data_IF_816190773957
#
_entry.id   IF_816190773957
#
_cell.length_a   1.000
_cell.length_b   1.000
_cell.length_c   1.000
_cell.angle_alpha   90.00
_cell.angle_beta   90.00
_cell.angle_gamma   90.00
#
_symmetry.space_group_name_H-M   'P 1'
#
loop_
_entity.id
_entity.type
_entity.pdbx_description
1 polymer ?
#
# COMPACT_ATOMS: atom_id res chain seq x y z
N UNK A 1 3.92 -3.45 -30.95
CA UNK A 1 3.85 -2.86 -29.58
C UNK A 1 4.84 -3.02 -27.96
N UNK A 2 5.16 -1.83 -27.82
CA UNK A 2 6.33 -1.89 -26.84
C UNK A 2 5.89 -1.98 -25.42
N UNK A 3 5.65 -3.01 -24.73
CA UNK A 3 5.58 -2.83 -23.18
C UNK A 3 6.19 -2.18 -22.39
N UNK A 4 5.51 -1.74 -21.51
CA UNK A 4 6.53 -1.06 -20.55
C UNK A 4 7.38 -1.69 -19.62
N UNK A 5 8.49 -1.55 -19.18
CA UNK A 5 9.35 -2.43 -18.30
C UNK A 5 9.16 -1.96 -17.15
N UNK A 6 8.92 -1.26 -16.82
CA UNK A 6 8.22 -0.20 -15.25
C UNK A 6 7.23 0.34 -14.92
N UNK A 7 6.41 -0.09 -14.53
CA UNK A 7 5.12 0.10 -14.18
C UNK A 7 4.99 0.48 -12.58
N UNK A 8 4.62 1.79 -11.97
CA UNK A 8 3.94 1.90 -10.73
C UNK A 8 2.71 2.65 -10.89
N UNK A 9 2.04 2.60 -9.66
CA UNK A 9 0.86 2.76 -9.69
C UNK A 9 0.71 3.51 -8.40
N UNK A 10 0.46 4.71 -7.98
CA UNK A 10 0.63 5.43 -7.15
C UNK A 10 -0.78 5.60 -6.59
N UNK A 11 -0.98 4.89 -5.23
CA UNK A 11 -2.31 5.46 -4.75
C UNK A 11 -2.63 6.51 -3.17
N UNK A 12 -2.82 7.55 -3.30
CA UNK A 12 -3.18 8.32 -2.00
C UNK A 12 -4.41 8.17 -1.51
N UNK A 13 -4.67 7.42 -0.54
CA UNK A 13 -5.45 6.90 -0.09
C UNK A 13 -6.80 8.10 0.89
N UNK A 14 -7.88 8.18 0.40
CA UNK A 14 -8.72 9.82 0.85
C UNK A 14 -8.26 10.93 0.30
N UNK A 15 -7.38 10.86 -0.54
CA UNK A 15 -6.91 11.86 -1.06
C UNK A 15 -7.56 12.47 -2.35
N UNK A 16 -8.49 13.33 -1.97
CA UNK A 16 -9.07 14.52 -2.49
C UNK A 16 -8.40 15.45 -2.75
N UNK A 17 -8.86 16.05 -3.93
CA UNK A 17 -8.93 17.66 -4.36
C UNK A 17 -8.04 18.41 -3.72
N UNK A 18 -8.96 18.55 -2.43
CA UNK A 18 -8.68 19.72 -1.12
C UNK A 18 -7.78 19.09 -0.64
N UNK A 19 -6.94 18.25 -0.52
CA UNK A 19 -6.05 17.66 0.37
C UNK A 19 -4.46 18.11 -0.31
N UNK A 20 -4.63 17.55 -2.00
CA UNK A 20 -3.82 18.41 -3.07
C UNK A 20 -3.64 20.00 -2.95
N UNK A 21 -4.52 20.53 -2.94
CA UNK A 21 -5.08 22.24 -2.63
C UNK A 21 -4.62 22.77 -1.81
N UNK A 22 -4.61 22.29 -0.64
CA UNK A 22 -4.21 22.44 0.20
C UNK A 22 -2.50 22.38 1.01
N UNK A 23 -2.42 21.29 0.48
CA UNK A 23 -0.71 20.89 0.56
C UNK A 23 0.06 22.38 -0.49
N UNK A 24 -0.30 22.18 -1.49
CA UNK A 24 0.35 23.56 -2.53
C UNK A 24 0.09 25.09 -2.18
N UNK A 25 -0.94 25.22 -1.60
CA UNK A 25 -1.13 26.65 -0.88
C UNK A 25 0.06 26.59 0.59
N UNK A 26 -0.26 25.24 1.43
CA UNK A 26 0.80 24.98 2.23
C UNK A 26 2.57 25.32 1.64
N UNK A 27 2.80 25.26 0.67
CA UNK A 27 4.29 24.97 -0.17
C UNK A 27 4.26 26.65 -0.65
N UNK A 28 3.56 27.37 -0.96
CA UNK A 28 3.61 28.85 -1.39
C UNK A 28 3.40 28.99 -0.44
N UNK A 29 2.79 29.40 0.70
CA UNK A 29 2.91 30.05 1.87
C UNK A 29 4.23 30.06 2.07
N UNK A 30 5.30 28.70 2.69
CA UNK A 30 6.42 28.51 3.01
C UNK A 30 7.04 29.59 2.45
N UNK A 31 7.25 29.84 1.09
CA UNK A 31 7.98 30.37 0.10
C UNK A 31 7.48 31.69 0.09
N UNK A 32 6.66 32.31 0.68
CA UNK A 32 6.33 33.68 0.67
C UNK A 32 5.10 33.91 -0.62
N UNK A 33 4.91 33.09 -0.97
CA UNK A 33 3.83 33.19 -2.34
C UNK A 33 2.44 33.46 -2.09
N UNK A 34 1.65 33.78 -2.66
CA UNK A 34 0.12 33.56 -2.61
C UNK A 34 -0.28 32.57 -3.68
N UNK A 35 0.52 31.45 -3.89
CA UNK A 35 0.58 30.48 -5.36
C UNK A 35 1.45 30.19 -5.94
N UNK A 36 1.52 29.27 -6.64
CA UNK A 36 2.17 28.72 -8.10
C UNK A 36 3.32 27.69 -7.51
N UNK A 37 3.33 27.49 -6.14
CA UNK A 37 3.87 25.83 -6.20
C UNK A 37 3.38 25.20 -6.35
N UNK A 38 4.02 24.14 -6.93
CA UNK A 38 3.08 22.60 -7.31
C UNK A 38 3.73 21.38 -6.43
N UNK A 39 2.90 20.48 -6.71
CA UNK A 39 3.45 19.00 -6.59
C UNK A 39 3.74 18.10 -7.61
N UNK A 40 4.99 17.18 -7.12
CA UNK A 40 5.13 16.27 -8.51
C UNK A 40 3.88 15.85 -9.53
N UNK A 41 3.45 15.27 -8.81
CA UNK A 41 1.55 14.49 -9.13
C UNK A 41 1.29 15.04 -10.44
N UNK A 42 0.73 16.39 -9.44
CA UNK A 42 -0.10 17.73 -10.00
C UNK A 42 0.48 18.24 -11.63
N UNK A 43 1.84 18.22 -11.71
CA UNK A 43 3.02 18.42 -12.88
C UNK A 43 2.85 17.51 -14.57
N UNK A 44 1.99 15.93 -13.88
CA UNK A 44 1.84 14.69 -14.96
C UNK A 44 1.46 15.18 -16.37
N UNK A 45 1.91 15.08 -17.36
CA UNK A 45 1.76 15.48 -18.36
C UNK A 45 -0.09 14.93 -18.87
N UNK A 46 -1.14 14.10 -18.47
CA UNK A 46 -2.27 13.28 -18.62
C UNK A 46 -3.11 13.62 -17.45
N UNK A 47 -4.28 13.63 -17.31
CA UNK A 47 -4.89 14.04 -16.11
C UNK A 47 -6.53 13.19 -16.54
N UNK A 48 -7.06 12.88 -15.75
CA UNK A 48 -8.34 12.25 -15.66
C UNK A 48 -8.88 12.02 -14.55
N UNK A 49 -10.16 11.93 -14.44
CA UNK A 49 -11.40 12.24 -13.35
C UNK A 49 -11.96 10.64 -13.34
N UNK A 50 -12.27 10.33 -11.81
CA UNK A 50 -13.29 9.06 -11.86
C UNK A 50 -14.15 9.47 -11.15
N UNK A 51 -15.48 8.40 -10.84
CA UNK A 51 -16.43 8.40 -9.91
C UNK A 51 -15.92 7.28 -9.14
N UNK A 52 -16.29 7.63 -7.36
CA UNK A 52 -15.36 6.55 -6.64
C UNK A 52 -16.65 5.89 -5.86
N UNK A 53 -17.99 6.05 -6.43
CA UNK A 53 -19.01 4.71 -5.36
C UNK A 53 -18.82 3.48 -5.63
N UNK A 54 -19.04 2.92 -4.50
CA UNK A 54 -18.60 0.97 -4.33
C UNK A 54 -20.00 0.87 -4.82
N UNK A 55 -20.10 -0.90 -4.84
CA UNK A 55 -21.56 -1.54 -5.42
C UNK A 55 -23.05 -1.06 -4.82
N UNK A 56 -22.25 -0.64 -3.32
CA UNK A 56 -23.48 -0.50 -2.42
C UNK A 56 -23.89 0.69 -1.47
N UNK A 57 -22.82 1.53 -1.74
CA UNK A 57 -22.97 2.94 -1.56
C UNK A 57 -22.49 3.92 -1.82
N UNK A 58 -23.37 4.90 -1.86
CA UNK A 58 -22.36 6.67 -2.83
C UNK A 58 -21.24 6.96 -2.38
N UNK A 59 -20.24 6.31 -1.05
CA UNK A 59 -19.20 6.95 -0.77
C UNK A 59 -18.33 5.12 -0.40
N UNK A 60 -17.73 5.57 -1.10
CA UNK A 60 -16.66 4.06 -1.06
C UNK A 60 -16.18 3.62 0.19
N UNK A 61 -15.51 2.66 0.83
CA UNK A 61 -14.64 2.40 1.27
C UNK A 61 -13.27 2.15 1.15
N UNK A 62 -11.74 2.14 1.31
CA UNK A 62 -10.59 1.62 0.59
C UNK A 62 -10.80 0.40 0.52
N UNK A 63 -11.50 -0.65 0.73
CA UNK A 63 -11.67 -2.05 0.44
C UNK A 63 -11.94 -2.33 -1.04
N UNK A 64 -13.30 -1.51 -1.33
CA UNK A 64 -14.00 -1.44 -2.97
C UNK A 64 -13.46 -0.36 -3.57
N UNK A 65 -12.87 0.35 -2.97
CA UNK A 65 -12.11 1.34 -3.81
C UNK A 65 -10.74 0.58 -4.53
N UNK A 66 -10.01 -0.24 -3.57
CA UNK A 66 -9.02 -0.77 -3.91
C UNK A 66 -9.16 -2.15 -4.71
N UNK A 67 -10.23 -2.47 -4.39
CA UNK A 67 -11.17 -3.45 -5.46
C UNK A 67 -11.25 -3.53 -7.06
N UNK A 68 -11.68 -1.87 -7.10
CA UNK A 68 -12.46 -1.69 -8.74
C UNK A 68 -11.06 -0.77 -8.62
N UNK A 69 -10.10 -0.38 -8.38
CA UNK A 69 -8.58 0.10 -9.00
C UNK A 69 -7.79 -1.24 -9.35
N UNK A 70 -7.49 -2.30 -8.60
CA UNK A 70 -7.10 -3.59 -8.75
C UNK A 70 -7.72 -4.50 -9.88
N UNK A 71 -9.14 -3.99 -10.26
CA UNK A 71 -9.54 -5.41 -10.90
C UNK A 71 -10.35 -4.83 -11.87
N UNK A 72 -11.17 -3.47 -11.91
CA UNK A 72 -11.78 -2.56 -12.82
C UNK A 72 -13.56 -3.39 -12.59
N UNK A 73 -13.71 -3.71 -11.01
CA UNK A 73 -14.80 -4.73 -10.70
C UNK A 73 -15.22 -3.86 -9.26
N UNK A 74 -16.43 -3.31 -9.19
CA UNK A 74 -16.82 -2.71 -8.13
C UNK A 74 -17.53 -3.80 -6.81
N UNK A 75 -16.85 -3.72 -6.18
CA UNK A 75 -17.75 -4.35 -5.07
C UNK A 75 -18.07 -3.48 -3.75
N UNK A 76 -18.98 -4.57 -2.85
CA UNK A 76 -19.34 -3.90 -1.86
C UNK A 76 -18.79 -3.31 -0.65
N UNK A 77 -18.94 -2.06 -0.07
CA UNK A 77 -18.09 -1.55 1.14
C UNK A 77 -17.86 -2.96 1.96
N UNK A 78 -16.59 -2.72 2.88
CA UNK A 78 -15.95 -3.91 3.68
C UNK A 78 -15.43 -5.27 2.94
N UNK A 79 -15.74 -5.22 1.88
CA UNK A 79 -15.28 -6.87 0.90
C UNK A 79 -14.02 -6.18 0.41
N UNK A 80 -13.25 -7.29 0.02
CA UNK A 80 -11.93 -6.87 -1.16
C UNK A 80 -11.51 -8.06 -1.95
N UNK A 81 -11.10 -7.59 -3.19
CA UNK A 81 -10.94 -8.89 -4.32
C UNK A 81 -11.96 -9.86 -4.70
N UNK A 82 -13.46 -9.36 -4.29
CA UNK A 82 -14.19 -9.95 -4.59
C UNK A 82 -15.46 -9.04 -5.22
N UNK A 83 -16.59 -9.76 -6.28
CA UNK A 83 -17.54 -9.11 -6.56
C UNK A 83 -18.20 -8.63 -5.72
N UNK A 84 -20.18 -8.32 -5.91
CA UNK A 84 -21.11 -7.99 -5.00
C UNK A 84 -21.62 -9.02 -4.36
N UNK A 85 -21.33 -10.38 -5.00
CA UNK A 85 -21.80 -11.90 -4.57
C UNK A 85 -20.95 -12.51 -4.03
N UNK A 86 -19.69 -11.71 -3.73
CA UNK A 86 -18.62 -12.96 -3.04
C UNK A 86 -18.07 -13.43 -3.46
N UNK A 87 -17.62 -13.27 -5.03
CA UNK A 87 -17.03 -14.53 -5.55
C UNK A 87 -15.79 -13.68 -6.10
N UNK A 88 -14.63 -14.08 -5.54
CA UNK A 88 -12.95 -13.48 -6.54
C UNK A 88 -13.44 -13.16 -7.90
N UNK A 89 -12.21 -11.68 -7.96
CA UNK A 89 -12.31 -11.16 -8.77
C UNK A 89 -10.77 -11.15 -8.41
N UNK A 90 -10.09 -11.25 -10.35
CA UNK A 90 -8.82 -11.28 -10.30
C UNK A 90 -7.75 -9.43 -10.43
N UNK A 91 -7.17 -9.45 -9.83
CA UNK A 91 -6.05 -8.43 -9.83
C UNK A 91 -5.47 -7.78 -10.95
N UNK A 92 -4.84 -7.05 -11.49
CA UNK A 92 -3.91 -6.47 -12.84
C UNK A 92 -2.59 -6.92 -12.05
N UNK A 93 -2.30 -7.27 -10.68
CA UNK A 93 -1.23 -7.65 -10.44
C UNK A 93 -0.93 -8.91 -10.75
N UNK A 94 -2.28 -9.66 -10.43
CA UNK A 94 -1.73 -11.23 -10.89
C UNK A 94 -1.34 -11.42 -12.53
N UNK A 95 -2.64 -10.47 -13.48
CA UNK A 95 -2.47 -10.13 -14.65
C UNK A 95 -0.54 -9.90 -15.10
N UNK A 96 -0.28 -9.19 -14.89
CA UNK A 96 1.32 -8.65 -14.65
C UNK A 96 1.61 -9.66 -14.44
N UNK A 97 1.61 -10.76 -13.32
CA UNK A 97 2.64 -11.55 -12.75
C UNK A 97 2.68 -12.47 -13.90
N UNK A 98 1.25 -12.97 -14.69
CA UNK A 98 1.65 -14.19 -15.78
C UNK A 98 2.10 -13.63 -16.87
N UNK A 99 2.19 -12.26 -17.41
CA UNK A 99 3.15 -11.60 -18.40
C UNK A 99 4.19 -11.50 -18.19
N UNK A 100 4.98 -12.23 -16.44
CA UNK A 100 6.36 -12.35 -16.37
C UNK A 100 6.92 -11.39 -15.85
N UNK A 101 5.75 -10.58 -15.43
CA UNK A 101 6.26 -8.75 -14.41
C UNK A 101 6.73 -9.73 -13.07
N UNK A 102 7.57 -9.03 -11.97
CA UNK A 102 8.20 -9.52 -10.82
C UNK A 102 6.62 -8.27 -10.27
N UNK A 103 6.49 -8.26 -9.00
CA UNK A 103 5.32 -7.88 -8.38
C UNK A 103 5.86 -7.27 -6.83
N UNK A 104 5.66 -5.72 -6.32
CA UNK A 104 6.04 -5.24 -5.22
C UNK A 104 4.49 -4.40 -4.92
N UNK A 105 3.99 -4.71 -3.38
CA UNK A 105 3.18 -3.88 -2.69
C UNK A 105 4.07 -3.18 -2.01
N UNK A 106 3.57 -1.65 -2.02
CA UNK A 106 4.19 -0.87 -0.90
C UNK A 106 3.37 -0.03 -0.31
N UNK A 107 3.28 0.40 1.02
CA UNK A 107 2.37 1.07 1.85
C UNK A 107 3.05 1.52 3.04
N UNK A 108 2.44 2.74 3.57
CA UNK A 108 2.43 3.45 4.70
C UNK A 108 1.69 2.99 6.25
N UNK A 109 0.48 1.87 5.98
CA UNK A 109 0.26 1.25 6.45
C UNK A 109 0.27 -0.21 6.63
N UNK A 110 -0.62 -1.04 7.28
CA UNK A 110 -0.17 -2.51 7.54
C UNK A 110 -0.26 -3.41 6.01
N UNK A 111 0.44 -4.31 5.38
CA UNK A 111 0.74 -4.67 4.47
C UNK A 111 -0.87 -5.88 4.07
N UNK A 112 -1.34 -5.51 5.24
CA UNK A 112 -2.73 -6.37 5.22
C UNK A 112 -3.95 -6.04 5.44
N UNK A 113 -4.03 -4.20 5.12
CA UNK A 113 -4.79 -3.44 5.24
C UNK A 113 -5.76 -3.25 4.08
N UNK A 114 -6.86 -2.69 3.89
CA UNK A 114 -7.49 -2.79 2.47
C UNK A 114 -7.56 -2.74 1.27
N UNK A 115 -6.09 -1.72 0.96
CA UNK A 115 -6.32 -0.99 -0.49
C UNK A 115 -4.88 -2.42 -0.80
N UNK A 116 -3.35 -2.58 0.13
CA UNK A 116 -2.66 -3.59 -0.31
C UNK A 116 -3.35 -4.90 -0.65
N UNK A 117 -4.36 -5.21 0.39
CA UNK A 117 -4.67 -6.46 0.30
C UNK A 117 -5.28 -6.72 -1.06
N UNK A 118 -6.41 -5.85 -1.38
CA UNK A 118 -7.44 -5.74 -2.90
C UNK A 118 -6.45 -6.74 -3.89
N UNK A 119 -5.15 -5.74 -3.71
CA UNK A 119 -4.04 -6.34 -5.01
C UNK A 119 -4.17 -8.08 -4.70
N UNK A 120 -3.79 -8.95 -3.51
CA UNK A 120 -3.49 -10.37 -3.33
C UNK A 120 -4.46 -11.10 -3.00
N UNK A 121 -5.47 -10.50 -2.31
CA UNK A 121 -5.73 -11.11 -1.51
C UNK A 121 -7.68 -11.41 -1.78
N UNK A 122 -8.40 -11.89 -1.24
CA UNK A 122 -10.33 -11.97 -1.84
C UNK A 122 -10.55 -12.16 -0.47
N UNK A 123 -11.64 -11.63 0.26
CA UNK A 123 -12.16 -11.57 1.76
C UNK A 123 -13.21 -10.69 1.21
N UNK A 124 -14.69 -11.33 2.08
CA UNK A 124 -15.65 -10.76 2.21
C UNK A 124 -15.86 -9.48 2.78
N UNK A 125 -14.98 -9.84 4.41
CA UNK A 125 -14.67 -8.46 5.12
C UNK A 125 -13.18 -8.29 5.34
N UNK A 126 -12.73 -6.98 5.04
CA UNK A 126 -11.42 -5.90 4.96
C UNK A 126 -10.84 -6.60 6.69
N UNK A 127 -11.40 -7.04 7.55
CA UNK A 127 -11.45 -7.06 9.08
C UNK A 127 -10.62 -8.45 9.18
N UNK A 128 -10.69 -9.10 8.14
CA UNK A 128 -9.96 -10.79 8.17
C UNK A 128 -8.44 -10.79 8.30
N UNK A 129 -7.78 -9.63 8.55
CA UNK A 129 -6.50 -9.32 8.31
C UNK A 129 -5.58 -10.36 8.44
N UNK A 130 -5.60 -11.43 9.41
CA UNK A 130 -5.11 -12.37 9.23
C UNK A 130 -4.96 -13.40 8.87
N UNK A 131 -6.08 -14.02 7.78
CA UNK A 131 -6.33 -14.58 6.75
C UNK A 131 -6.20 -14.10 5.56
N UNK A 132 -6.06 -12.90 5.46
CA UNK A 132 -5.61 -11.71 4.33
C UNK A 132 -4.32 -11.99 4.14
N UNK A 133 -3.79 -11.87 5.22
CA UNK A 133 -1.84 -12.26 5.33
C UNK A 133 -1.57 -13.11 4.98
N UNK A 134 -2.23 -14.22 5.35
CA UNK A 134 -2.07 -15.95 4.87
C UNK A 134 -2.22 -16.02 3.10
N UNK A 135 -2.99 -15.17 2.42
CA UNK A 135 -2.90 -15.23 1.14
C UNK A 135 -1.71 -14.61 0.20
N UNK A 136 -0.85 -13.80 1.08
CA UNK A 136 0.58 -13.49 0.58
C UNK A 136 1.25 -14.49 0.02
N UNK A 137 1.20 -15.52 0.42
CA UNK A 137 2.09 -16.92 0.10
C UNK A 137 1.09 -17.71 -1.10
N UNK A 138 -0.21 -17.64 -1.30
CA UNK A 138 -0.55 -17.63 -2.40
C UNK A 138 -0.51 -16.46 -3.74
N UNK A 139 0.13 -15.70 -3.66
CA UNK A 139 0.27 -14.55 -4.44
C UNK A 139 1.43 -15.13 -4.77
N UNK A 140 2.12 -15.49 -4.45
CA UNK A 140 3.78 -15.23 -4.75
C UNK A 140 4.69 -14.10 -5.00
N UNK A 141 4.06 -12.70 -4.53
CA UNK A 141 4.40 -11.72 -5.05
C UNK A 141 6.35 -11.55 -4.62
N UNK A 142 7.01 -11.25 -5.02
CA UNK A 142 8.37 -10.87 -5.24
C UNK A 142 8.82 -10.11 -3.62
N UNK A 143 7.57 -9.24 -3.38
CA UNK A 143 8.00 -8.08 -2.56
C UNK A 143 6.66 -6.99 -2.30
N UNK A 144 6.85 -7.16 -0.60
CA UNK A 144 6.14 -6.26 0.12
C UNK A 144 6.92 -5.32 1.35
N UNK A 145 6.08 -4.44 1.14
CA UNK A 145 6.67 -3.40 2.43
C UNK A 145 5.75 -2.55 2.98
N UNK A 146 5.62 -2.74 4.54
CA UNK A 146 4.54 -1.52 5.01
C UNK A 146 5.18 -1.50 6.59
N UNK A 147 3.56 -1.20 7.15
CA UNK A 147 4.23 -0.85 8.61
C UNK A 147 4.16 -2.29 9.63
N UNK A 148 3.43 -3.20 9.09
CA UNK A 148 3.45 -4.54 9.69
C UNK A 148 2.67 -5.20 9.14
N UNK A 149 1.84 -5.88 9.96
CA UNK A 149 0.39 -6.43 10.23
C UNK A 149 -0.21 -6.66 11.29
N UNK A 150 -1.53 -6.29 10.80
CA UNK A 150 -2.53 -6.22 11.74
C UNK A 150 -3.36 -8.06 12.48
N UNK A 151 -3.64 -7.90 13.52
CA UNK A 151 -4.48 -9.04 13.73
C UNK A 151 -2.74 -10.03 13.87
N UNK A 152 -1.84 -9.77 14.27
CA UNK A 152 -0.75 -10.61 14.12
C UNK A 152 -0.86 -11.80 14.60
N UNK A 153 -1.60 -12.42 15.21
CA UNK A 153 -1.84 -13.78 16.19
C UNK A 153 -3.35 -13.97 15.91
N UNK A 154 -3.81 -13.35 15.07
CA UNK A 154 -5.85 -13.87 14.85
C UNK A 154 -6.31 -12.72 15.57
N UNK A 155 -7.47 -12.68 15.70
CA UNK A 155 -8.61 -12.32 16.04
C UNK A 155 -8.53 -12.25 17.61
N UNK A 156 -8.03 -13.44 17.89
CA UNK A 156 -8.24 -13.67 19.31
C UNK A 156 -6.83 -14.27 19.69
N UNK A 157 -5.86 -13.84 18.97
CA UNK A 157 -4.41 -13.92 19.41
C UNK A 157 -3.72 -15.45 20.09
N UNK A 158 -4.53 -16.24 19.34
CA UNK A 158 -4.49 -17.48 19.61
C UNK A 158 -3.84 -18.31 18.51
N UNK A 159 -3.87 -17.36 17.23
CA UNK A 159 -2.60 -18.28 16.38
C UNK A 159 -1.44 -17.83 16.15
N UNK A 160 -0.91 -18.38 15.57
CA UNK A 160 0.67 -18.33 15.39
C UNK A 160 1.15 -16.90 14.59
N UNK A 161 2.03 -16.69 15.09
CA UNK A 161 2.78 -15.28 14.54
C UNK A 161 2.33 -15.34 13.05
N UNK A 162 1.99 -14.23 12.19
CA UNK A 162 1.79 -14.25 10.66
C UNK A 162 2.98 -14.44 10.12
N UNK A 163 4.09 -13.56 10.97
CA UNK A 163 5.65 -13.25 10.16
C UNK A 163 6.18 -14.89 10.22
N UNK A 164 6.39 -15.31 11.49
CA UNK A 164 6.83 -16.66 11.38
C UNK A 164 5.73 -18.05 10.62
N UNK A 165 4.57 -17.33 10.65
CA UNK A 165 3.93 -18.62 9.25
C UNK A 165 4.46 -18.21 7.86
N UNK A 166 4.87 -17.02 7.75
CA UNK A 166 5.04 -16.62 6.29
C UNK A 166 6.65 -17.01 6.11
N UNK A 167 7.41 -16.99 6.88
CA UNK A 167 8.63 -17.51 6.89
C UNK A 167 9.17 -18.51 6.56
N UNK A 168 7.78 -19.50 7.38
CA UNK A 168 8.08 -21.01 7.63
C UNK A 168 7.50 -21.67 5.91
N UNK A 169 7.00 -20.44 5.06
CA UNK A 169 6.27 -21.01 3.86
C UNK A 169 7.70 -19.99 2.86
N UNK A 170 8.76 -19.74 3.08
CA UNK A 170 9.60 -19.08 2.30
C UNK A 170 9.59 -17.73 1.94
N UNK A 171 8.83 -16.64 2.85
CA UNK A 171 9.19 -15.24 2.64
C UNK A 171 10.30 -15.27 3.91
N UNK A 172 10.91 -14.14 3.75
CA UNK A 172 11.90 -13.54 4.28
C UNK A 172 11.17 -12.36 4.86
N UNK A 173 10.70 -12.57 6.53
CA UNK A 173 10.27 -11.33 7.08
C UNK A 173 11.31 -10.68 7.60
N UNK A 174 11.56 -8.95 6.98
CA UNK A 174 12.85 -8.22 7.71
C UNK A 174 12.24 -6.73 8.73
N UNK A 175 12.54 -6.36 9.54
CA UNK A 175 12.06 -5.02 10.47
C UNK A 175 12.85 -4.20 10.73
N UNK A 176 12.75 -3.39 9.94
CA UNK A 176 13.59 -1.58 9.76
C UNK A 176 14.86 -2.68 8.34
N UNK A 177 15.23 -1.18 8.15
CA UNK A 177 16.02 -1.37 6.48
C UNK A 177 17.44 -1.85 7.23
N UNK A 178 18.27 -1.82 8.20
CA UNK A 178 19.59 -2.40 8.71
C UNK A 178 18.87 -3.75 8.27
N UNK A 179 18.05 -5.13 8.75
CA UNK A 179 17.85 -5.91 8.87
C UNK A 179 17.69 -6.77 7.78
N UNK A 180 16.38 -5.40 7.03
CA UNK A 180 16.64 -5.90 5.61
C UNK A 180 17.49 -5.63 4.57
N UNK A 181 18.30 -5.63 4.90
CA UNK A 181 19.84 -5.28 3.88
C UNK A 181 20.33 -6.44 4.03
N UNK A 182 20.41 -7.00 5.15
CA UNK A 182 20.89 -8.26 5.88
C UNK A 182 20.72 -9.54 5.16
N UNK A 183 19.08 -9.74 5.34
CA UNK A 183 18.75 -11.11 5.75
C UNK A 183 18.02 -11.22 4.23
N UNK A 184 17.69 -10.05 3.54
CA UNK A 184 16.75 -9.90 2.08
C UNK A 184 17.70 -10.80 0.96
N UNK A 185 18.97 -10.03 1.21
CA UNK A 185 20.20 -10.54 0.00
C UNK A 185 20.22 -11.83 -0.49
N UNK A 186 19.69 -12.18 -1.50
CA UNK A 186 19.82 -13.56 -2.32
C UNK A 186 18.40 -14.16 -2.36
N UNK A 187 17.63 -13.50 -1.28
CA UNK A 187 16.09 -14.62 -1.56
C UNK A 187 15.26 -13.92 -2.26
N UNK A 188 14.22 -14.43 -2.70
CA UNK A 188 13.68 -14.14 -3.72
C UNK A 188 12.11 -13.65 -3.86
N UNK A 189 11.66 -13.95 -2.44
CA UNK A 189 10.40 -13.04 -1.47
C UNK A 189 10.51 -12.84 -0.11
N UNK A 190 10.27 -11.42 -0.02
CA UNK A 190 10.86 -10.59 1.06
C UNK A 190 9.48 -9.33 1.26
N UNK A 191 9.50 -9.53 3.15
CA UNK A 191 8.79 -8.46 3.23
C UNK A 191 9.34 -7.66 4.49
N UNK A 192 9.24 -5.88 3.86
CA UNK A 192 9.82 -5.14 4.89
C UNK A 192 8.63 -5.01 5.78
N UNK A 193 8.95 -4.85 6.88
CA UNK A 193 8.18 -4.29 8.06
C UNK A 193 8.69 -3.25 8.76
N UNK A 194 7.90 -1.94 9.57
CA UNK A 194 9.18 -1.28 10.12
C UNK A 194 9.67 -2.08 11.14
N UNK A 195 10.83 -1.00 11.78
CA UNK A 195 11.20 -1.58 13.35
C UNK A 195 10.34 -1.41 14.48
N UNK A 196 9.98 -0.26 14.56
CA UNK A 196 9.22 -0.24 15.74
C UNK A 196 8.15 -1.22 15.54
N UNK A 197 7.34 -1.83 15.01
CA UNK A 197 6.33 -2.90 14.92
C UNK A 197 6.85 -4.16 14.86
N UNK A 198 8.32 -4.38 15.15
CA UNK A 198 9.05 -5.71 15.70
C UNK A 198 8.24 -6.39 17.01
N UNK A 199 7.64 -7.25 16.80
CA UNK A 199 6.72 -8.44 17.75
C UNK A 199 5.50 -7.68 17.94
N UNK A 200 4.92 -7.25 17.37
CA UNK A 200 3.32 -7.77 17.48
C UNK A 200 2.24 -6.63 17.00
N UNK A 201 2.89 -5.72 16.78
CA UNK A 201 1.85 -4.26 16.51
C UNK A 201 2.44 -3.34 14.85
N UNK A 202 1.33 -3.33 14.23
CA UNK A 202 1.65 -2.61 13.15
C UNK A 202 0.76 -1.54 13.88
N UNK A 203 0.31 -0.95 14.53
CA UNK A 203 -0.25 0.24 15.02
C UNK A 203 0.61 1.93 14.93
N UNK A 204 1.93 1.42 14.20
CA UNK A 204 2.75 2.96 13.93
C UNK A 204 2.72 2.93 12.72
N UNK A 205 2.43 3.91 12.14
CA UNK A 205 1.99 4.06 10.73
C UNK A 205 3.46 4.98 10.10
N UNK A 206 3.55 5.11 9.16
CA UNK A 206 4.70 6.09 8.26
C UNK A 206 4.09 7.16 7.97
N UNK A 207 3.89 7.89 9.48
CA UNK A 207 3.51 9.14 9.00
C UNK A 207 4.58 10.37 9.87
N UNK A 208 4.15 11.43 9.62
CA UNK A 208 5.06 12.53 10.00
C UNK A 208 5.32 12.73 11.60
N UNK A 209 6.04 12.06 12.33
CA UNK A 209 6.38 11.18 13.60
C UNK A 209 6.26 9.94 13.34
N UNK A 210 6.99 9.58 12.92
CA UNK A 210 7.35 8.10 12.78
C UNK A 210 9.23 7.84 13.48
N UNK A 211 9.14 7.03 14.21
CA UNK A 211 10.33 7.26 14.86
C UNK A 211 11.56 7.17 13.97
N UNK A 212 12.39 7.84 14.31
CA UNK A 212 13.62 7.59 13.30
C UNK A 212 14.49 6.80 12.45
N UNK A 213 14.05 5.55 13.11
CA UNK A 213 14.21 4.21 12.89
C UNK A 213 13.44 3.41 11.81
N UNK A 214 12.46 4.04 11.93
CA UNK A 214 11.52 3.47 10.60
C UNK A 214 11.75 3.92 9.34
N UNK A 215 11.50 3.08 8.47
CA UNK A 215 11.88 3.70 6.78
C UNK A 215 11.15 4.48 6.32
N UNK A 216 10.98 5.78 5.37
CA UNK A 216 10.12 6.16 5.20
C UNK A 216 9.21 5.19 3.87
N UNK A 217 8.80 6.02 3.15
CA UNK A 217 7.85 5.12 1.71
C UNK A 217 8.63 5.31 0.55
N UNK A 218 9.37 6.29 0.89
CA UNK A 218 10.43 6.42 -0.38
C UNK A 218 11.67 5.47 -0.43
N UNK A 219 12.02 5.26 0.93
CA UNK A 219 13.18 4.33 0.92
C UNK A 219 12.58 2.73 0.86
N UNK A 220 11.81 1.82 1.63
CA UNK A 220 10.42 0.93 1.05
C UNK A 220 10.93 1.23 -0.54
N UNK A 221 9.87 2.44 -1.02
CA UNK A 221 9.74 1.88 -2.50
C UNK A 221 11.43 1.57 -3.18
N UNK A 222 12.30 2.34 -2.82
CA UNK A 222 13.82 2.19 -3.13
C UNK A 222 14.53 0.49 -2.79
N UNK A 223 13.94 0.12 -1.58
CA UNK A 223 13.98 -1.28 -1.16
C UNK A 223 13.61 -2.36 -2.52
N UNK A 224 11.90 -1.92 -2.93
CA UNK A 224 11.38 -2.35 -3.99
C UNK A 224 11.87 -2.55 -5.26
N UNK A 225 12.45 -1.69 -5.60
CA UNK A 225 12.84 -1.00 -6.82
C UNK A 225 14.52 -2.02 -6.92
N UNK A 226 15.09 -1.96 -6.01
CA UNK A 226 16.79 -3.06 -6.20
C UNK A 226 15.94 -4.30 -6.05
N UNK A 227 15.19 -4.55 -4.98
CA UNK A 227 15.25 -5.89 -5.11
C UNK A 227 14.36 -7.20 -6.23
N UNK A 228 13.48 -5.92 -6.79
CA UNK A 228 12.92 -6.68 -7.85
C UNK A 228 13.55 -7.03 -9.10
N UNK A 229 14.62 -5.55 -9.04
CA UNK A 229 15.63 -5.16 -10.24
C UNK A 229 15.43 -5.22 -11.53
N UNK A 230 16.51 -5.04 -12.63
CA UNK A 230 16.55 -4.63 -14.29
C UNK A 230 16.46 -6.21 -14.77
N UNK A 231 16.28 -6.92 -14.47
CA UNK A 231 16.50 -8.31 -15.55
C UNK A 231 15.21 -8.49 -15.97
N UNK A 232 14.03 -8.61 -14.81
CA UNK A 232 12.49 -8.85 -15.42
C UNK A 232 12.00 -7.28 -15.59
N UNK A 233 10.70 -7.38 -16.38
CA UNK A 233 9.79 -5.95 -15.94
C UNK A 233 8.91 -6.22 -14.58
N UNK A 234 8.76 -5.51 -13.89
CA UNK A 234 8.42 -5.18 -12.66
C UNK A 234 7.21 -4.27 -12.62
N UNK A 235 5.95 -4.32 -11.55
CA UNK A 235 5.01 -4.01 -11.21
C UNK A 235 4.90 -3.49 -9.73
N UNK A 236 4.75 -2.09 -9.32
CA UNK A 236 4.62 -1.92 -7.82
C UNK A 236 3.37 -0.82 -7.79
N UNK A 237 2.76 -1.51 -6.90
CA UNK A 237 1.52 -0.35 -6.15
C UNK A 237 2.63 -0.14 -5.38
N UNK A 238 2.25 1.37 -4.84
CA UNK A 238 2.72 2.05 -3.55
C UNK A 238 1.51 2.80 -3.08
N UNK A 239 1.58 2.98 -2.28
CA UNK A 239 0.08 3.51 -1.17
C UNK A 239 0.54 4.53 -0.45
N UNK A 240 0.21 5.80 0.25
CA UNK A 240 -0.21 6.82 0.96
C UNK A 240 -1.52 6.45 1.75
N UNK A 241 -1.21 5.76 2.23
CA UNK A 241 -2.82 4.88 3.38
C UNK A 241 -3.07 6.03 4.50
N UNK A 242 -1.83 6.57 5.01
CA UNK A 242 -1.75 7.63 6.11
C UNK A 242 -2.79 8.70 5.86
N UNK A 243 -2.21 9.51 4.17
CA UNK A 243 -3.68 10.41 4.30
C UNK A 243 -4.70 10.23 4.58
N UNK A 244 -5.42 9.47 4.60
CA UNK A 244 -6.93 8.95 4.40
C UNK A 244 -7.17 8.97 6.08
N UNK A 245 -6.46 8.96 7.22
CA UNK A 245 -6.07 9.15 8.40
C UNK A 245 -6.33 10.43 9.17
N UNK A 246 -5.24 11.07 8.61
CA UNK A 246 -5.22 12.66 8.46
C UNK A 246 -6.64 13.61 8.18
N UNK A 247 -7.00 13.12 7.29
CA UNK A 247 -8.84 13.51 7.12
C UNK A 247 -9.81 13.09 7.55
N UNK A 248 -9.39 11.87 8.37
CA UNK A 248 -10.41 11.68 9.22
C UNK A 248 -10.67 12.27 10.53
N UNK A 249 -9.57 12.77 10.51
CA UNK A 249 -8.99 13.22 11.84
C UNK A 249 -9.15 14.69 11.82
N UNK A 250 -10.04 15.00 10.73
CA UNK A 250 -9.56 17.03 10.51
C UNK A 250 -9.17 17.44 10.95
N UNK A 251 -7.70 17.00 10.47
CA UNK A 251 -6.24 17.44 10.70
C UNK A 251 -5.32 18.20 9.55
N UNK A 252 -5.68 19.39 9.50
CA UNK A 252 -4.93 20.01 8.01
C UNK A 252 -3.37 19.47 8.43
N UNK A 253 -2.42 19.85 9.48
CA UNK A 253 -1.31 19.12 9.30
C UNK A 253 -0.68 17.87 8.98
N UNK A 254 -1.27 16.61 9.69
CA UNK A 254 -1.37 15.52 9.14
C UNK A 254 -1.32 15.09 7.85
N UNK A 255 -2.24 15.79 7.20
CA UNK A 255 -2.53 15.82 5.69
C UNK A 255 -2.04 16.06 4.87
N UNK A 256 -1.52 17.63 5.04
CA UNK A 256 -0.20 18.27 4.45
C UNK A 256 0.78 17.58 4.52
N UNK A 257 1.14 16.90 5.84
CA UNK A 257 2.50 16.48 5.70
C UNK A 257 2.85 15.15 4.98
N UNK A 258 1.38 14.22 5.32
CA UNK A 258 1.59 13.12 4.57
C UNK A 258 1.28 12.93 2.74
N UNK A 259 0.46 14.45 2.63
CA UNK A 259 0.82 13.78 0.80
C UNK A 259 1.96 14.72 0.61
N UNK A 260 2.67 15.79 1.09
CA UNK A 260 4.17 15.89 1.02
C UNK A 260 5.17 14.67 1.03
N UNK A 261 5.12 13.65 2.03
CA UNK A 261 6.12 12.79 2.23
C UNK A 261 5.27 11.43 1.36
N UNK A 262 4.03 11.41 0.31
CA UNK A 262 3.89 11.01 -0.54
C UNK A 262 4.49 11.08 -2.34
N UNK A 263 4.32 12.46 -2.41
CA UNK A 263 4.47 13.23 -3.79
C UNK A 263 6.14 13.07 -4.14
#
# INVERSE_FOLDING_TARGET
>A
DQKAKYIFLFIGDGMGYNHVAATESYLSYKEGKLGGEMLTMSQFPYYGVATTFSANDYVTDSSAAGTAIASGEKTNNYALGVDPEGKPVKSMAYDLQEDGYNIGIVTTVAVNHATPGAFYASSASREDYYDISKQILKSEFEFFAGSGFLDFKGKKGEEAPIDAYLEDNGYEVSYGLKEFKKEAAGKDRVILCQESNKAENAGNYISSGAIAEDATLAEMLSCGIEHLGDKKPFFIMCEGGDIDWGGHGNKIMPVVTNVLSFD
#
